data_IF_721004981076
#
_entry.id   IF_721004981076
#
_cell.length_a   1.000
_cell.length_b   1.000
_cell.length_c   1.000
_cell.angle_alpha   90.00
_cell.angle_beta   90.00
_cell.angle_gamma   90.00
#
_symmetry.space_group_name_H-M   'P 1'
#
loop_
_entity.id
_entity.type
_entity.pdbx_description
1 polymer ?
#
# COMPACT_ATOMS: atom_id res chain seq x y z
N UNK A 1 7.98 24.72 -3.91
CA UNK A 1 7.20 23.69 -4.34
C UNK A 1 8.05 22.76 -3.76
N UNK A 2 7.88 21.68 -2.80
CA UNK A 2 8.21 20.44 -2.65
C UNK A 2 8.24 19.61 -3.27
N UNK A 3 9.35 18.92 -3.38
CA UNK A 3 9.49 17.90 -4.71
C UNK A 3 9.23 16.41 -4.13
N UNK A 4 8.60 15.56 -5.00
CA UNK A 4 8.20 14.12 -4.51
C UNK A 4 9.54 13.60 -3.49
N UNK A 5 10.60 13.79 -4.37
CA UNK A 5 11.90 13.34 -2.94
C UNK A 5 11.45 13.52 -1.78
N UNK A 6 11.69 14.99 -1.55
CA UNK A 6 11.21 15.39 -0.49
C UNK A 6 10.02 14.52 0.75
N UNK A 7 9.47 13.55 -0.18
CA UNK A 7 8.41 12.42 0.68
C UNK A 7 8.93 11.07 0.65
N UNK A 8 10.37 11.09 0.47
CA UNK A 8 10.70 9.31 0.50
C UNK A 8 10.14 8.88 -0.96
N UNK A 9 9.80 9.32 -2.10
CA UNK A 9 9.30 8.73 -3.18
C UNK A 9 10.06 8.52 -4.07
N UNK A 10 10.85 7.64 -4.31
CA UNK A 10 11.63 7.15 -5.70
C UNK A 10 11.73 8.31 -6.68
N UNK A 11 12.20 8.61 -7.56
CA UNK A 11 12.79 9.27 -8.82
C UNK A 11 11.49 8.51 -9.84
N UNK A 12 12.04 7.04 -10.08
CA UNK A 12 10.95 6.28 -10.97
C UNK A 12 9.58 5.84 -10.28
N UNK A 13 9.50 6.16 -8.93
CA UNK A 13 8.38 6.06 -8.77
C UNK A 13 7.21 7.40 -8.71
N UNK A 14 7.90 8.51 -9.40
CA UNK A 14 6.67 10.17 -9.44
C UNK A 14 5.83 9.38 -9.94
N UNK A 15 5.68 8.80 -11.73
CA UNK A 15 4.48 8.84 -11.75
C UNK A 15 3.40 8.20 -11.59
N UNK A 16 4.17 7.24 -10.68
CA UNK A 16 3.03 6.21 -10.40
C UNK A 16 2.33 6.81 -9.06
N UNK A 17 3.33 7.82 -8.11
CA UNK A 17 2.55 8.40 -7.33
C UNK A 17 1.78 9.66 -7.40
N UNK A 18 2.11 10.16 -9.32
CA UNK A 18 0.87 10.89 -9.20
C UNK A 18 -0.30 10.46 -9.90
N UNK A 19 -0.27 9.32 -10.20
CA UNK A 19 -1.19 8.60 -10.72
C UNK A 19 -2.17 8.07 -9.82
N UNK A 20 -1.50 7.42 -8.78
CA UNK A 20 -2.26 7.08 -7.70
C UNK A 20 -3.37 8.56 -6.79
N UNK A 21 -2.59 9.79 -6.75
CA UNK A 21 -2.51 10.80 -5.53
C UNK A 21 -3.97 11.38 -6.50
N UNK A 22 -3.87 11.37 -7.97
CA UNK A 22 -5.34 12.30 -8.62
C UNK A 22 -6.12 10.77 -8.60
N UNK A 23 -6.33 9.84 -8.51
CA UNK A 23 -7.29 8.54 -8.18
C UNK A 23 -7.81 8.99 -6.61
N UNK A 24 -7.25 9.12 -5.96
CA UNK A 24 -7.60 9.27 -4.47
C UNK A 24 -8.09 10.57 -4.75
N UNK A 25 -7.68 11.75 -4.86
CA UNK A 25 -8.03 12.86 -5.06
C UNK A 25 -9.81 12.82 -5.44
N UNK A 26 -10.07 12.70 -7.06
CA UNK A 26 -10.62 11.79 -7.98
C UNK A 26 -12.35 11.25 -6.33
N UNK A 27 -11.72 10.19 -5.85
CA UNK A 27 -12.42 9.89 -4.88
C UNK A 27 -12.60 10.49 -3.42
N UNK A 28 -11.76 11.43 -3.20
CA UNK A 28 -12.29 12.46 -2.56
C UNK A 28 -13.25 13.45 -3.10
N UNK A 29 -13.34 13.22 -4.36
CA UNK A 29 -14.47 14.48 -5.06
C UNK A 29 -16.27 13.90 -4.77
N UNK A 30 -15.67 12.39 -4.83
CA UNK A 30 -16.76 11.85 -4.99
C UNK A 30 -17.49 11.75 -3.41
N UNK A 31 -16.18 11.87 -2.62
CA UNK A 31 -16.89 11.84 -1.39
C UNK A 31 -17.00 10.36 -0.64
N UNK A 32 -16.02 9.32 -1.12
CA UNK A 32 -15.38 8.04 -1.31
C UNK A 32 -13.96 7.98 -0.31
N UNK A 33 -14.23 7.07 0.35
CA UNK A 33 -12.58 6.72 0.91
C UNK A 33 -12.02 5.52 1.01
N UNK A 34 -10.85 5.89 0.42
CA UNK A 34 -10.09 4.31 0.34
C UNK A 34 -10.28 3.42 1.50
N UNK A 35 -10.71 2.16 1.39
CA UNK A 35 -10.98 1.13 2.16
C UNK A 35 -9.55 1.41 3.79
N UNK A 36 -8.54 1.63 2.85
CA UNK A 36 -7.52 1.22 4.00
C UNK A 36 -7.14 2.31 4.73
N UNK A 37 -7.93 3.34 5.06
CA UNK A 37 -8.10 4.63 5.40
C UNK A 37 -9.03 4.54 6.84
N UNK A 38 -9.99 3.57 6.48
CA UNK A 38 -11.14 3.31 7.66
C UNK A 38 -10.58 2.48 8.19
N UNK A 39 -9.76 1.76 7.93
CA UNK A 39 -8.75 0.54 9.58
C UNK A 39 -7.06 0.54 8.97
N UNK A 40 -6.45 1.61 9.32
CA UNK A 40 -5.08 1.61 8.56
C UNK A 40 -4.13 0.21 9.78
N UNK A 41 -4.92 -0.14 10.52
CA UNK A 41 -3.97 -0.70 11.73
C UNK A 41 -3.93 -1.96 10.15
N UNK A 42 -4.53 -2.22 9.48
CA UNK A 42 -5.16 -4.02 8.90
C UNK A 42 -4.31 -4.08 7.85
N UNK A 43 -3.77 -2.74 7.20
CA UNK A 43 -3.18 -2.35 6.30
C UNK A 43 -1.36 -2.14 6.66
N UNK A 44 -1.49 -1.90 7.55
CA UNK A 44 0.60 -2.61 8.72
C UNK A 44 0.69 -3.37 8.54
N UNK A 45 2.64 -3.16 8.06
CA UNK A 45 3.00 -4.60 8.44
C UNK A 45 3.26 -5.35 9.78
N UNK A 46 2.74 -4.34 10.73
CA UNK A 46 2.34 -5.02 12.53
C UNK A 46 1.04 -5.77 12.57
N UNK A 47 0.14 -5.80 11.85
CA UNK A 47 -0.48 -6.90 11.47
C UNK A 47 -0.41 -8.10 11.26
N UNK A 48 -1.32 -8.95 11.72
CA UNK A 48 -1.10 -10.11 11.86
C UNK A 48 -1.26 -10.50 10.14
N UNK A 49 -0.41 -11.72 9.75
CA UNK A 49 -0.59 -12.33 8.56
C UNK A 49 -1.91 -12.55 8.30
N UNK A 50 -2.59 -13.38 8.44
CA UNK A 50 -4.20 -13.16 8.37
C UNK A 50 -5.00 -11.71 8.03
N UNK A 51 -4.62 -11.01 9.50
CA UNK A 51 -5.28 -9.61 9.00
C UNK A 51 -4.73 -9.16 7.77
N UNK A 52 -3.76 -8.81 7.57
CA UNK A 52 -3.08 -8.80 6.03
C UNK A 52 -3.29 -9.44 4.50
N UNK A 53 -3.84 -10.69 5.16
CA UNK A 53 -4.60 -11.22 3.86
C UNK A 53 -5.77 -10.90 3.63
N UNK A 54 -6.69 -10.19 4.65
CA UNK A 54 -8.18 -10.02 4.03
C UNK A 54 -7.94 -8.69 3.94
N UNK A 55 -7.16 -7.68 4.57
CA UNK A 55 -7.02 -6.40 3.78
C UNK A 55 -6.44 -6.15 2.84
N UNK A 56 -5.37 -7.42 1.98
CA UNK A 56 -5.38 -7.56 0.66
C UNK A 56 -6.64 -7.29 0.00
N UNK A 57 -7.58 -8.70 0.00
CA UNK A 57 -8.21 -9.11 -0.34
C UNK A 57 -9.53 -7.77 -0.40
N UNK A 58 -9.64 -7.23 0.72
CA UNK A 58 -10.50 -5.91 0.37
C UNK A 58 -10.34 -5.02 -0.37
N UNK A 59 -9.00 -4.43 -0.84
CA UNK A 59 -8.39 -3.89 -2.30
C UNK A 59 -9.45 -4.11 -3.52
N UNK A 60 -10.23 -5.18 -3.70
CA UNK A 60 -10.82 -5.87 -5.40
C UNK A 60 -11.62 -4.73 -5.35
N UNK A 61 -12.22 -3.75 -4.53
CA UNK A 61 -13.22 -2.77 -4.74
C UNK A 61 -13.27 -1.24 -5.02
N UNK A 62 -11.53 -1.37 -4.33
CA UNK A 62 -10.96 0.13 -4.54
C UNK A 62 -10.81 0.62 -6.08
N UNK A 63 -11.17 1.93 -6.27
CA UNK A 63 -11.05 2.43 -7.39
C UNK A 63 -9.51 2.58 -7.50
N UNK A 64 -8.12 3.10 -6.56
CA UNK A 64 -7.16 3.61 -6.52
C UNK A 64 -6.59 1.89 -6.49
N UNK A 65 -6.83 0.75 -6.53
CA UNK A 65 -5.89 -0.49 -6.26
C UNK A 65 -5.04 -0.09 -7.26
N UNK A 66 -5.43 -0.24 -8.66
CA UNK A 66 -4.31 -0.26 -9.71
C UNK A 66 -3.32 0.56 -9.27
N UNK A 67 -3.47 1.80 -9.25
CA UNK A 67 -2.73 2.97 -9.12
C UNK A 67 -1.61 2.48 -7.96
N UNK A 68 -2.13 2.39 -6.86
CA UNK A 68 -1.82 1.69 -5.57
C UNK A 68 -0.62 0.28 -5.78
N UNK A 69 -1.03 -0.46 -6.39
CA UNK A 69 -0.02 -0.95 -6.42
C UNK A 69 1.47 -1.49 -7.84
N UNK A 70 0.76 -0.04 -8.83
CA UNK A 70 2.00 0.35 -9.21
C UNK A 70 2.58 1.59 -8.62
N UNK A 71 1.71 1.88 -7.56
CA UNK A 71 3.07 2.65 -6.79
C UNK A 71 3.74 2.06 -6.07
N UNK A 72 3.16 1.24 -5.35
CA UNK A 72 3.77 0.17 -4.26
C UNK A 72 5.38 -0.35 -4.54
N UNK A 73 5.03 -0.99 -6.12
CA UNK A 73 6.21 -1.81 -6.81
C UNK A 73 7.41 -0.86 -7.54
N UNK A 74 6.51 0.31 -7.85
CA UNK A 74 8.13 1.68 -8.22
C UNK A 74 8.52 1.79 -7.26
N UNK A 75 7.75 2.09 -6.09
CA UNK A 75 8.03 2.32 -4.72
C UNK A 75 9.52 1.58 -3.97
N UNK A 76 9.09 -0.11 -4.61
CA UNK A 76 9.45 -1.21 -3.61
C UNK A 76 9.36 -0.78 -2.37
N UNK A 77 7.85 -0.69 -1.92
CA UNK A 77 7.60 -0.72 -0.49
C UNK A 77 8.07 -2.01 0.24
N UNK A 78 8.77 -1.92 1.41
CA UNK A 78 9.62 -2.80 2.16
C UNK A 78 8.26 -3.84 2.77
N UNK A 79 7.31 -3.42 2.92
CA UNK A 79 6.59 -4.12 3.96
C UNK A 79 5.08 -3.36 3.71
N UNK A 80 4.02 -4.33 4.74
CA UNK A 80 2.50 -4.14 4.49
C UNK A 80 1.67 -4.24 3.32
N UNK A 81 0.37 -3.89 3.51
CA UNK A 81 -0.11 -4.30 1.89
C UNK A 81 -0.75 -3.29 1.44
N UNK A 82 -0.39 -3.13 -0.25
CA UNK A 82 -0.30 -2.09 -1.09
C UNK A 82 -1.32 -2.54 -2.29
N UNK A 83 -2.56 -2.38 -2.82
CA UNK A 83 -3.14 -2.53 -3.87
C UNK A 83 -3.23 -3.91 -4.30
N UNK A 84 -3.54 -4.59 -2.71
CA UNK A 84 -4.28 -5.76 -3.15
C UNK A 84 -3.11 -7.06 -2.58
N UNK A 85 -1.99 -6.42 -2.21
CA UNK A 85 -0.60 -7.42 -1.93
C UNK A 85 0.34 -6.98 -1.15
N UNK A 86 0.56 -7.96 0.16
CA UNK A 86 1.39 -8.27 0.83
C UNK A 86 3.02 -8.16 0.89
N UNK A 87 2.98 -6.88 1.06
CA UNK A 87 5.01 -6.87 0.68
C UNK A 87 5.41 -7.42 1.90
N UNK A 88 4.97 -7.77 3.30
CA UNK A 88 6.15 -7.56 4.51
C UNK A 88 6.18 -9.49 4.68
N UNK A 89 7.66 -9.09 4.65
CA UNK A 89 8.70 -10.72 4.53
C UNK A 89 7.98 -11.87 5.80
N UNK A 90 8.04 -12.70 5.48
CA UNK A 90 7.36 -13.89 6.32
C UNK A 90 8.49 -13.93 6.81
N UNK A 91 9.44 -14.13 8.62
CA UNK A 91 9.90 -14.05 9.43
C UNK A 91 10.33 -15.62 9.20
N UNK A 92 11.51 -16.25 8.30
CA UNK A 92 12.13 -17.29 8.65
C UNK A 92 12.04 -18.17 10.29
N UNK A 93 11.21 -19.41 9.98
CA UNK A 93 11.56 -20.08 12.15
C UNK A 93 12.63 -19.87 12.52
N UNK A 94 13.48 -19.39 13.11
CA UNK A 94 14.44 -19.81 13.69
C UNK A 94 14.31 -21.43 14.01
N UNK A 95 15.42 -22.45 13.34
CA UNK A 95 15.60 -23.69 13.55
C UNK A 95 16.03 -23.48 15.45
N UNK A 96 15.58 -23.91 16.04
CA UNK A 96 15.78 -24.19 17.36
C UNK A 96 16.93 -24.82 17.28
N UNK A 97 18.26 -24.34 17.71
CA UNK A 97 19.06 -25.24 18.12
C UNK A 97 18.86 -26.21 19.21
N UNK A 98 18.67 -27.39 19.35
CA UNK A 98 18.71 -28.66 19.70
C UNK A 98 20.02 -28.38 20.76
#
# INVERSE_FOLDING_TARGET
MRTAASFGVRPEAVNAFLALADVLNRMGDDNRRAVCEQRPEQWSSDATPPARQDAAAACGFCPAQPACLAFALAQREPAGVWGGQDFTPIPKRKESAA
#
